data_IF_738151500781
#
_entry.id   IF_738151500781
#
_cell.length_a   1.000
_cell.length_b   1.000
_cell.length_c   1.000
_cell.angle_alpha   90.00
_cell.angle_beta   90.00
_cell.angle_gamma   90.00
#
_symmetry.space_group_name_H-M   'P 1'
#
loop_
_entity.id
_entity.type
_entity.pdbx_description
1 polymer ?
#
# COMPACT_ATOMS: atom_id res chain seq x y z
N UNK A 1 10.18 14.66 -46.83
CA UNK A 1 8.59 13.72 -46.37
C UNK A 1 9.13 13.70 -44.42
N UNK A 2 8.66 14.21 -43.56
CA UNK A 2 8.80 14.39 -42.48
C UNK A 2 8.40 13.10 -41.74
N UNK A 3 8.64 12.27 -40.94
CA UNK A 3 8.16 11.22 -40.52
C UNK A 3 8.04 11.81 -39.36
N UNK A 4 6.43 11.46 -38.28
CA UNK A 4 6.24 12.47 -37.16
C UNK A 4 6.99 11.22 -36.33
N UNK A 5 7.55 11.86 -35.23
CA UNK A 5 7.97 11.55 -34.34
C UNK A 5 6.23 10.84 -33.18
N UNK A 6 6.26 9.63 -33.23
CA UNK A 6 5.53 9.06 -32.41
C UNK A 6 5.93 8.68 -31.01
N UNK A 7 6.61 9.51 -30.33
CA UNK A 7 6.92 9.75 -28.79
C UNK A 7 5.36 9.95 -28.16
N UNK A 8 5.35 9.37 -27.30
CA UNK A 8 4.03 9.27 -26.17
C UNK A 8 4.72 10.68 -25.59
N UNK A 9 4.27 12.02 -25.46
CA UNK A 9 4.47 13.00 -25.22
C UNK A 9 3.89 12.77 -23.30
N UNK A 10 4.53 12.10 -22.69
CA UNK A 10 3.80 12.21 -21.17
C UNK A 10 3.38 13.69 -20.43
N UNK A 11 2.41 13.67 -20.13
CA UNK A 11 1.47 14.98 -20.19
C UNK A 11 2.44 15.56 -18.55
N UNK A 12 2.44 16.88 -19.08
CA UNK A 12 3.20 17.64 -17.95
C UNK A 12 2.79 17.10 -16.34
N UNK A 13 3.97 17.10 -15.55
CA UNK A 13 3.66 16.18 -14.43
C UNK A 13 2.45 16.79 -13.20
N UNK A 14 2.06 17.66 -14.15
CA UNK A 14 1.35 18.60 -13.04
C UNK A 14 -0.26 17.93 -12.58
N UNK A 15 -0.39 16.74 -13.40
CA UNK A 15 -1.78 16.09 -13.46
C UNK A 15 -1.15 14.45 -13.76
N UNK A 16 -1.05 13.57 -13.14
CA UNK A 16 -1.06 11.67 -13.38
C UNK A 16 -2.20 11.11 -12.63
N UNK A 17 -2.85 10.39 -13.54
CA UNK A 17 -4.14 9.82 -13.21
C UNK A 17 -2.95 8.52 -12.29
N UNK A 18 -2.79 8.48 -11.15
CA UNK A 18 -2.11 7.06 -10.74
C UNK A 18 -3.27 6.07 -10.60
N UNK A 19 -4.09 6.49 -10.77
CA UNK A 19 -5.26 5.30 -10.85
C UNK A 19 -6.48 5.72 -11.50
N UNK A 20 -6.85 5.01 -12.43
CA UNK A 20 -8.91 4.99 -12.52
C UNK A 20 -9.69 3.66 -12.99
N UNK A 21 -10.64 3.57 -12.39
CA UNK A 21 -11.73 2.70 -12.23
C UNK A 21 -11.83 2.78 -13.59
N UNK A 22 -11.73 1.16 -14.02
CA UNK A 22 -12.45 0.71 -15.80
C UNK A 22 -13.89 1.44 -14.95
N UNK A 23 -15.11 2.19 -15.97
CA UNK A 23 -16.29 2.53 -16.17
C UNK A 23 -16.87 1.24 -16.69
N UNK A 24 -17.65 0.59 -15.83
CA UNK A 24 -18.16 -0.46 -16.37
C UNK A 24 -19.76 -0.05 -15.45
N UNK A 25 -20.46 0.34 -16.27
CA UNK A 25 -22.16 0.94 -15.48
C UNK A 25 -22.53 -0.37 -15.47
N UNK A 26 -22.51 -0.68 -13.94
CA UNK A 26 -23.28 -2.33 -13.59
C UNK A 26 -24.36 -2.14 -12.77
N UNK A 27 -25.46 -2.11 -13.46
CA UNK A 27 -26.63 -1.72 -12.84
C UNK A 27 -27.05 -2.84 -11.48
N UNK A 28 -26.77 -2.71 -10.73
CA UNK A 28 -27.27 -3.32 -9.55
C UNK A 28 -28.84 -3.23 -8.92
N UNK A 29 -29.88 -2.67 -8.78
CA UNK A 29 -30.95 -2.03 -8.19
C UNK A 29 -30.81 -3.11 -6.22
N UNK A 30 -30.35 -2.19 -5.41
CA UNK A 30 -30.75 -3.01 -4.56
C UNK A 30 -31.86 -1.37 -3.57
N UNK A 31 -33.33 -1.87 -4.12
CA UNK A 31 -33.76 -1.22 -3.41
C UNK A 31 -34.18 -1.67 -1.81
N UNK A 32 -33.67 -1.18 -0.53
CA UNK A 32 -34.11 -1.83 0.43
C UNK A 32 -35.74 -1.74 0.55
N UNK A 33 -36.24 -3.48 1.20
CA UNK A 33 -37.02 -3.86 1.17
C UNK A 33 -37.95 -2.93 2.12
N UNK A 34 -38.21 -2.25 2.98
CA UNK A 34 -38.66 -1.40 4.23
C UNK A 34 -39.09 -0.15 2.59
N UNK A 35 -38.30 0.23 1.79
CA UNK A 35 -38.71 1.77 1.17
C UNK A 35 -39.79 1.12 0.16
N UNK A 36 -39.32 0.22 -0.81
CA UNK A 36 -40.21 -0.45 -1.90
C UNK A 36 -41.34 -0.87 -1.09
N UNK A 37 -41.46 -1.14 0.55
CA UNK A 37 -43.14 -1.37 0.91
C UNK A 37 -43.65 -0.15 1.11
N UNK A 38 -42.86 0.39 1.79
CA UNK A 38 -43.52 1.96 1.92
C UNK A 38 -44.18 2.39 0.57
N UNK A 39 -43.49 2.64 -0.16
CA UNK A 39 -44.19 3.18 -1.89
C UNK A 39 -45.05 2.03 -2.27
N UNK A 40 -44.96 0.77 -2.04
CA UNK A 40 -46.27 0.35 -2.57
C UNK A 40 -47.65 0.69 -1.64
N UNK A 41 -47.36 1.02 -0.59
CA UNK A 41 -48.13 1.42 0.43
C UNK A 41 -48.80 2.72 -0.13
N UNK A 42 -47.78 3.73 -0.23
CA UNK A 42 -48.62 4.99 -0.61
C UNK A 42 -48.80 5.02 -1.95
N UNK A 43 -49.01 4.09 -2.61
CA UNK A 43 -49.21 4.15 -3.93
C UNK A 43 -50.95 3.44 -3.70
N UNK A 44 -50.86 2.28 -3.21
CA UNK A 44 -52.40 1.89 -2.96
C UNK A 44 -53.20 2.91 -2.10
N UNK A 45 -52.96 3.18 -1.36
CA UNK A 45 -53.00 4.84 -0.78
C UNK A 45 -53.64 6.13 -1.80
N UNK A 46 -52.89 5.97 -2.69
CA UNK A 46 -52.98 6.95 -4.11
C UNK A 46 -54.31 6.67 -4.97
N UNK A 47 -53.85 5.51 -5.05
CA UNK A 47 -54.74 4.52 -5.97
C UNK A 47 -55.99 4.28 -5.29
N UNK A 48 -56.66 4.38 -4.12
CA UNK A 48 -58.06 4.67 -3.25
C UNK A 48 -58.49 6.08 -3.15
N UNK A 49 -57.52 7.14 -3.08
CA UNK A 49 -58.32 8.59 -3.17
C UNK A 49 -58.55 8.82 -3.93
N UNK A 50 -57.80 8.79 -5.32
CA UNK A 50 -57.45 9.87 -6.35
C UNK A 50 -57.53 9.30 -8.01
N UNK A 51 -57.72 7.69 -7.52
CA UNK A 51 -58.05 7.20 -9.13
C UNK A 51 -56.53 7.84 -10.61
N UNK A 52 -55.96 7.80 -9.76
CA UNK A 52 -55.02 8.30 -10.71
C UNK A 52 -53.44 7.49 -11.18
N UNK A 53 -53.59 6.73 -11.90
CA UNK A 53 -52.52 5.87 -12.07
C UNK A 53 -51.56 6.61 -12.95
N UNK A 54 -51.37 7.71 -13.91
CA UNK A 54 -50.48 8.11 -14.62
C UNK A 54 -49.69 9.16 -14.18
N UNK A 55 -49.73 9.32 -13.25
CA UNK A 55 -48.90 10.76 -12.69
C UNK A 55 -47.41 10.12 -11.48
N UNK A 56 -47.45 9.11 -11.35
CA UNK A 56 -46.83 8.43 -10.27
C UNK A 56 -45.80 7.24 -10.71
N UNK A 57 -46.00 6.79 -11.94
CA UNK A 57 -45.13 6.33 -12.49
C UNK A 57 -44.35 7.20 -13.01
N UNK A 58 -43.90 8.51 -13.45
CA UNK A 58 -43.07 9.15 -14.14
C UNK A 58 -41.52 9.86 -12.99
N UNK A 59 -42.47 10.34 -11.63
CA UNK A 59 -41.57 10.28 -10.53
C UNK A 59 -40.49 9.24 -10.54
N UNK A 60 -41.18 7.98 -10.23
CA UNK A 60 -40.76 6.42 -9.87
C UNK A 60 -39.80 6.52 -11.11
N UNK A 61 -40.09 6.48 -11.71
CA UNK A 61 -38.81 5.70 -13.28
C UNK A 61 -38.04 7.40 -13.25
N UNK A 62 -38.17 8.29 -12.95
CA UNK A 62 -36.66 9.28 -12.99
C UNK A 62 -35.90 9.39 -12.06
N UNK A 63 -37.14 9.06 -10.73
CA UNK A 63 -36.28 8.82 -9.35
C UNK A 63 -34.92 7.59 -9.38
N UNK A 64 -35.85 6.71 -9.68
CA UNK A 64 -34.77 5.09 -9.99
C UNK A 64 -33.80 5.78 -11.12
N UNK A 65 -33.98 6.11 -12.18
CA UNK A 65 -32.77 6.76 -13.38
C UNK A 65 -32.30 7.80 -13.00
N UNK A 66 -32.22 8.61 -11.47
CA UNK A 66 -31.78 9.71 -11.11
C UNK A 66 -30.32 9.01 -9.62
N UNK A 67 -31.20 7.93 -9.29
CA UNK A 67 -30.29 7.23 -8.47
C UNK A 67 -29.47 6.62 -8.98
N UNK A 68 -29.68 5.85 -9.72
CA UNK A 68 -29.08 4.87 -10.89
C UNK A 68 -27.65 5.11 -10.78
N UNK A 69 -27.03 6.32 -11.05
CA UNK A 69 -25.62 6.91 -11.14
C UNK A 69 -24.54 7.25 -9.86
N UNK A 70 -24.86 6.68 -9.23
CA UNK A 70 -23.61 6.78 -8.19
C UNK A 70 -23.01 5.32 -7.91
N UNK A 71 -22.23 5.54 -8.10
CA UNK A 71 -21.37 4.34 -8.21
C UNK A 71 -21.04 3.47 -7.13
N UNK A 72 -20.58 2.06 -7.42
CA UNK A 72 -20.41 1.05 -6.48
C UNK A 72 -19.03 0.62 -5.99
N UNK A 73 -18.12 1.82 -6.38
CA UNK A 73 -16.89 1.64 -5.99
C UNK A 73 -16.56 3.66 -4.76
N UNK A 74 -16.54 3.76 -3.94
CA UNK A 74 -16.30 4.39 -3.08
C UNK A 74 -14.69 5.26 -3.44
N UNK A 75 -13.72 4.61 -4.54
CA UNK A 75 -12.70 5.36 -5.16
C UNK A 75 -12.59 5.29 -6.54
N UNK A 76 -13.21 6.04 -7.59
CA UNK A 76 -13.03 6.47 -8.60
C UNK A 76 -11.89 6.42 -9.44
N UNK A 77 -11.14 7.82 -9.34
CA UNK A 77 -10.51 8.15 -9.73
C UNK A 77 -9.35 8.42 -8.47
N UNK A 78 -7.94 8.07 -8.61
CA UNK A 78 -6.97 8.17 -7.63
C UNK A 78 -6.15 9.72 -8.58
N UNK A 79 -6.61 10.45 -8.38
CA UNK A 79 -6.06 11.76 -9.26
C UNK A 79 -5.21 12.34 -8.32
N UNK A 80 -3.44 12.12 -8.79
CA UNK A 80 -2.40 12.91 -7.92
C UNK A 80 -2.71 14.40 -8.98
N UNK A 81 -2.82 15.65 -8.03
CA UNK A 81 -2.58 16.78 -8.56
C UNK A 81 -1.26 17.60 -7.99
N UNK A 82 -0.29 17.70 -8.61
CA UNK A 82 1.29 17.94 -7.79
C UNK A 82 0.35 20.22 -8.12
N UNK A 83 0.38 20.05 -6.49
CA UNK A 83 0.59 21.48 -7.06
C UNK A 83 1.56 21.88 -5.76
N UNK A 84 2.92 22.30 -6.51
CA UNK A 84 4.11 22.30 -5.64
C UNK A 84 4.02 23.66 -5.13
N UNK A 85 4.28 23.62 -3.43
CA UNK A 85 4.32 24.65 -2.79
C UNK A 85 5.69 24.51 -2.29
N UNK A 86 6.95 25.07 -2.93
CA UNK A 86 7.94 25.64 -2.11
C UNK A 86 7.60 26.03 -0.46
N UNK A 87 8.25 25.04 0.23
CA UNK A 87 8.10 25.67 1.61
C UNK A 87 9.31 25.84 1.80
N UNK A 88 10.24 26.77 1.62
CA UNK A 88 11.71 26.76 1.94
C UNK A 88 11.55 27.84 2.96
N UNK A 89 11.48 27.24 4.22
CA UNK A 89 12.13 28.38 5.50
C UNK A 89 12.23 27.52 6.39
N UNK A 90 13.16 26.86 7.20
CA UNK A 90 13.76 26.47 8.54
C UNK A 90 13.42 28.43 8.65
N UNK A 91 13.01 28.83 8.58
CA UNK A 91 12.70 30.04 10.16
C UNK A 91 12.76 29.67 11.37
N UNK A 92 14.30 30.17 11.74
CA UNK A 92 14.16 30.16 13.17
C UNK A 92 15.86 29.34 13.83
N UNK A 93 16.50 28.39 13.40
CA UNK A 93 17.75 27.60 13.83
C UNK A 93 18.92 28.22 13.72
N UNK A 94 18.91 29.30 13.19
CA UNK A 94 20.48 30.08 13.42
C UNK A 94 21.66 29.16 13.91
N UNK A 95 22.03 27.48 13.07
CA UNK A 95 23.16 26.78 13.55
C UNK A 95 23.21 26.65 15.36
N UNK A 96 21.68 27.09 15.80
CA UNK A 96 21.75 26.24 17.17
C UNK A 96 20.41 25.58 17.27
N UNK A 97 20.34 24.14 17.67
CA UNK A 97 19.08 23.08 18.07
C UNK A 97 19.38 21.98 17.18
N UNK A 98 20.77 21.73 16.60
CA UNK A 98 20.75 20.26 15.85
C UNK A 98 20.90 19.28 17.24
N UNK A 99 19.09 18.99 17.47
CA UNK A 99 19.13 18.06 18.38
C UNK A 99 19.02 16.53 17.52
N UNK A 100 20.55 15.88 18.32
CA UNK A 100 20.70 14.58 17.86
C UNK A 100 19.65 13.61 18.32
N UNK A 101 18.34 13.09 17.76
CA UNK A 101 17.56 12.33 18.36
C UNK A 101 18.52 10.62 17.95
N UNK A 102 17.74 9.80 18.72
CA UNK A 102 18.03 8.53 18.61
C UNK A 102 17.42 8.00 17.54
N UNK A 103 17.55 7.93 16.54
CA UNK A 103 16.59 7.33 15.61
C UNK A 103 15.32 6.05 15.72
N UNK A 104 15.91 5.20 16.40
CA UNK A 104 15.01 4.22 17.26
C UNK A 104 13.45 4.88 18.11
N UNK A 105 13.68 6.40 17.93
CA UNK A 105 12.83 6.96 19.30
C UNK A 105 12.11 7.33 18.07
N UNK A 106 12.33 7.74 16.95
CA UNK A 106 11.52 8.12 15.56
C UNK A 106 10.84 7.11 14.41
N UNK A 107 11.10 5.33 15.16
CA UNK A 107 10.78 4.42 14.13
C UNK A 107 9.31 4.21 15.03
N UNK A 108 8.31 3.99 14.51
CA UNK A 108 7.27 3.36 14.67
C UNK A 108 7.10 1.86 15.28
N UNK A 109 8.23 1.19 14.65
CA UNK A 109 8.26 -0.25 14.99
C UNK A 109 8.95 -0.81 16.38
N UNK A 110 7.99 -1.01 17.35
CA UNK A 110 8.48 -1.96 18.42
C UNK A 110 8.77 -2.94 18.44
N UNK A 111 8.35 -4.24 18.61
CA UNK A 111 8.75 -5.59 18.26
C UNK A 111 8.35 -6.21 17.59
N UNK A 112 8.40 -7.60 16.80
CA UNK A 112 8.21 -8.59 16.59
C UNK A 112 8.09 -9.19 16.85
N UNK A 113 6.27 -9.78 17.26
CA UNK A 113 5.75 -10.84 17.95
C UNK A 113 5.73 -12.34 17.47
N UNK A 114 5.43 -12.30 16.24
CA UNK A 114 5.54 -13.59 15.58
C UNK A 114 6.12 -13.42 14.37
N UNK A 115 6.11 -14.73 13.60
CA UNK A 115 6.59 -14.80 12.23
C UNK A 115 6.42 -13.64 11.22
N UNK A 116 4.96 -12.75 11.24
CA UNK A 116 4.98 -11.88 10.16
C UNK A 116 4.69 -10.65 10.85
N UNK A 117 4.01 -10.89 12.37
CA UNK A 117 3.63 -9.71 13.11
C UNK A 117 4.60 -8.28 13.44
N UNK A 118 4.49 -7.55 13.52
CA UNK A 118 5.00 -6.49 14.37
C UNK A 118 4.46 -5.50 14.60
N UNK A 119 4.62 -5.18 15.91
CA UNK A 119 3.66 -4.26 16.91
C UNK A 119 4.50 -2.85 16.81
N UNK A 120 3.36 -1.55 16.86
CA UNK A 120 3.89 -0.41 16.50
C UNK A 120 4.32 -0.23 18.52
N UNK A 121 5.03 0.76 18.50
CA UNK A 121 4.77 1.84 19.88
C UNK A 121 3.37 2.33 20.53
N UNK A 122 2.58 2.81 19.74
CA UNK A 122 0.90 3.12 19.32
C UNK A 122 0.63 1.50 20.25
N UNK A 123 0.64 0.24 19.71
CA UNK A 123 0.45 -0.45 20.44
C UNK A 123 -0.33 -1.05 19.03
N UNK A 124 -0.30 -0.70 17.70
CA UNK A 124 -0.71 -1.11 16.27
C UNK A 124 -0.35 -2.26 15.86
N UNK A 125 -0.86 -3.20 15.50
CA UNK A 125 -0.32 -4.52 14.81
C UNK A 125 0.01 -3.96 13.34
N UNK A 126 1.49 -4.54 12.61
CA UNK A 126 1.29 -4.40 11.41
C UNK A 126 1.69 -6.01 10.75
N UNK A 127 1.74 -6.47 9.39
CA UNK A 127 1.98 -7.25 8.60
C UNK A 127 2.82 -6.68 7.31
N UNK A 128 3.80 -7.03 6.84
CA UNK A 128 3.94 -6.43 5.27
C UNK A 128 4.02 -7.53 4.28
N UNK A 129 3.88 -7.25 3.21
CA UNK A 129 3.63 -8.10 2.04
C UNK A 129 4.31 -7.67 0.88
N UNK A 130 4.92 -7.94 0.24
CA UNK A 130 5.80 -8.22 -1.15
C UNK A 130 4.94 -8.56 -2.43
N UNK A 131 5.28 -7.81 -3.39
CA UNK A 131 3.98 -7.87 -4.66
C UNK A 131 5.26 -7.67 -6.02
N UNK A 132 4.87 -8.88 -6.45
CA UNK A 132 6.75 -8.89 -7.46
C UNK A 132 5.90 -7.86 -8.88
N UNK A 133 4.39 -7.75 -9.04
CA UNK A 133 4.09 -7.37 -10.12
C UNK A 133 3.50 -7.91 -11.21
N UNK A 134 3.16 -7.68 -12.10
CA UNK A 134 3.08 -8.10 -13.65
C UNK A 134 3.38 -7.28 -14.42
N UNK A 135 4.27 -8.33 -15.78
CA UNK A 135 4.31 -7.55 -16.80
C UNK A 135 3.35 -7.95 -18.08
N UNK A 136 3.04 -6.43 -17.99
CA UNK A 136 1.99 -5.98 -18.43
C UNK A 136 1.95 -5.50 -19.92
N UNK A 137 2.78 -5.67 -21.01
CA UNK A 137 3.05 -5.52 -22.18
C UNK A 137 2.42 -6.13 -23.26
N UNK A 138 2.30 -7.60 -22.71
CA UNK A 138 1.14 -8.23 -23.20
C UNK A 138 0.04 -8.98 -22.79
N UNK A 139 -0.11 -8.20 -22.08
CA UNK A 139 -1.66 -8.13 -21.24
C UNK A 139 -2.92 -7.37 -22.16
N UNK A 140 -3.87 -7.95 -22.61
CA UNK A 140 -5.09 -7.17 -23.20
C UNK A 140 -5.05 -6.70 -22.35
N UNK A 141 -5.73 -5.12 -22.82
CA UNK A 141 -6.55 -4.11 -21.99
C UNK A 141 -8.02 -4.69 -20.98
N UNK A 142 -9.04 -5.53 -21.75
CA UNK A 142 -9.97 -5.93 -20.86
C UNK A 142 -9.13 -6.63 -19.80
N UNK A 143 -8.02 -7.47 -19.53
CA UNK A 143 -7.52 -8.07 -18.60
C UNK A 143 -6.97 -7.16 -17.78
N UNK A 144 -6.15 -6.22 -18.26
CA UNK A 144 -5.77 -4.99 -17.56
C UNK A 144 -6.79 -4.34 -16.56
N UNK A 145 -7.75 -4.26 -16.67
CA UNK A 145 -9.19 -3.57 -16.42
C UNK A 145 -9.59 -4.33 -15.18
N UNK A 146 -9.52 -5.89 -15.52
CA UNK A 146 -10.15 -7.02 -14.38
C UNK A 146 -8.89 -7.33 -13.21
N UNK A 147 -8.01 -7.04 -13.63
CA UNK A 147 -7.03 -7.02 -12.53
C UNK A 147 -6.78 -5.64 -12.00
N UNK A 148 -7.54 -4.49 -12.29
CA UNK A 148 -7.39 -3.23 -11.58
C UNK A 148 -9.30 -3.18 -10.70
N UNK A 149 -9.99 -3.52 -11.40
CA UNK A 149 -11.46 -4.17 -10.86
C UNK A 149 -11.23 -4.96 -9.77
N UNK A 150 -9.88 -6.08 -9.73
CA UNK A 150 -9.84 -6.98 -8.76
C UNK A 150 -9.24 -6.24 -7.33
N UNK A 151 -8.05 -5.65 -7.82
CA UNK A 151 -7.55 -4.90 -6.80
C UNK A 151 -8.14 -3.80 -5.82
N UNK A 152 -8.69 -3.10 -6.83
CA UNK A 152 -9.56 -1.94 -6.03
C UNK A 152 -10.89 -2.61 -4.98
N UNK A 153 -11.51 -3.52 -5.52
CA UNK A 153 -12.20 -4.59 -4.61
C UNK A 153 -11.55 -4.93 -3.76
N UNK A 154 -10.27 -6.07 -3.23
CA UNK A 154 -9.42 -6.10 -2.82
C UNK A 154 -9.28 -4.92 -1.57
N UNK A 155 -8.40 -3.90 -1.88
CA UNK A 155 -8.26 -2.42 -0.69
C UNK A 155 -9.68 -1.81 -0.56
N UNK A 156 -10.75 -1.75 -1.31
CA UNK A 156 -12.28 -1.49 -0.77
C UNK A 156 -12.83 -2.25 0.27
N UNK A 157 -12.54 -3.93 0.30
CA UNK A 157 -12.64 -4.86 0.99
C UNK A 157 -12.15 -4.43 2.52
N UNK A 158 -10.91 -4.15 2.43
CA UNK A 158 -9.92 -3.75 3.71
C UNK A 158 -10.24 -2.58 4.20
N UNK A 159 -10.49 -1.97 3.66
CA UNK A 159 -10.68 -0.76 4.31
C UNK A 159 -12.28 0.04 4.68
N UNK A 160 -13.11 -0.48 4.54
CA UNK A 160 -14.19 -0.93 5.48
C UNK A 160 -14.25 -0.82 6.89
N UNK A 161 -13.07 -1.76 7.17
CA UNK A 161 -12.97 -1.65 8.86
C UNK A 161 -12.54 -0.48 9.50
N UNK A 162 -13.35 -0.09 10.10
CA UNK A 162 -12.34 1.63 10.80
C UNK A 162 -11.47 1.17 11.70
N UNK A 163 -11.38 0.09 11.82
CA UNK A 163 -9.60 -0.46 12.56
C UNK A 163 -8.46 -0.35 11.62
N UNK A 164 -8.96 -0.09 10.32
CA UNK A 164 -7.61 -0.67 8.90
C UNK A 164 -7.21 0.84 8.75
N UNK A 165 -6.03 0.49 8.63
CA UNK A 165 -5.35 1.68 7.75
C UNK A 165 -4.28 0.49 6.92
N UNK A 166 -3.62 1.16 5.58
CA UNK A 166 -3.32 0.12 4.29
C UNK A 166 -2.20 1.11 3.97
N UNK A 167 -0.41 1.02 4.49
CA UNK A 167 0.47 1.38 4.24
C UNK A 167 1.48 0.83 2.57
N UNK A 168 1.71 1.42 1.75
CA UNK A 168 1.73 1.41 0.64
C UNK A 168 3.62 2.07 0.45
N UNK A 169 3.84 1.51 -0.49
CA UNK A 169 5.36 1.54 -0.20
C UNK A 169 5.84 0.67 -1.57
N UNK A 170 6.84 1.73 -3.21
CA UNK A 170 6.81 1.51 -3.73
C UNK A 170 8.68 2.14 -3.68
N UNK A 171 9.36 0.80 -3.72
CA UNK A 171 10.29 1.17 -4.37
C UNK A 171 10.79 0.71 -5.67
N UNK A 172 11.38 1.83 -6.61
CA UNK A 172 11.46 1.99 -8.20
C UNK A 172 13.20 1.97 -8.42
N UNK A 173 13.89 0.68 -8.19
CA UNK A 173 15.39 0.43 -8.42
C UNK A 173 15.85 0.20 -9.98
N UNK A 174 16.77 0.86 -10.27
CA UNK A 174 17.69 0.93 -11.66
C UNK A 174 17.94 -0.41 -11.63
N UNK A 175 18.13 -1.47 -12.41
CA UNK A 175 18.75 -2.85 -12.32
C UNK A 175 19.43 -2.65 -13.47
N UNK A 176 21.01 -2.75 -13.40
CA UNK A 176 21.89 -3.57 -14.30
C UNK A 176 21.93 -4.68 -14.80
N UNK A 177 21.39 -5.18 -15.63
CA UNK A 177 21.93 -6.79 -16.07
C UNK A 177 23.38 -6.64 -16.16
N UNK A 178 23.74 -7.48 -15.04
CA UNK A 178 25.12 -8.35 -15.11
C UNK A 178 25.24 -9.87 -15.35
N UNK A 179 25.60 -10.09 -16.66
CA UNK A 179 25.74 -11.46 -16.99
C UNK A 179 26.44 -11.99 -16.99
N UNK A 180 27.84 -11.53 -16.84
CA UNK A 180 29.33 -12.04 -16.84
C UNK A 180 29.49 -13.21 -15.60
N UNK A 181 28.55 -13.55 -14.60
CA UNK A 181 28.49 -14.46 -13.95
C UNK A 181 28.04 -15.79 -14.21
N UNK A 182 27.12 -15.85 -15.50
CA UNK A 182 26.50 -16.88 -16.01
C UNK A 182 27.21 -17.97 -17.03
N UNK A 183 27.73 -19.14 -16.79
CA UNK A 183 28.14 -20.58 -17.64
C UNK A 183 26.60 -20.80 -18.65
N UNK A 184 27.73 -20.47 -19.38
CA UNK A 184 26.40 -21.14 -20.31
C UNK A 184 27.70 -22.38 -21.26
N UNK A 185 26.92 -23.68 -21.38
CA UNK A 185 27.64 -24.75 -21.80
C UNK A 185 28.05 -25.08 -23.52
N UNK A 186 27.11 -23.73 -23.80
CA UNK A 186 27.47 -23.84 -25.21
C UNK A 186 28.21 -21.94 -25.80
N UNK A 187 29.07 -21.76 -26.86
CA UNK A 187 29.34 -20.56 -27.96
C UNK A 187 27.96 -20.09 -27.91
N UNK A 188 26.68 -20.56 -29.00
CA UNK A 188 25.93 -19.50 -29.17
C UNK A 188 25.12 -19.35 -28.00
N UNK A 189 24.64 -20.11 -27.03
CA UNK A 189 24.13 -18.91 -25.75
C UNK A 189 25.08 -18.07 -25.18
N UNK A 190 26.50 -18.33 -25.30
CA UNK A 190 27.37 -17.64 -24.82
C UNK A 190 27.32 -15.82 -25.44
N UNK A 191 27.35 -16.31 -26.57
CA UNK A 191 27.21 -15.64 -27.81
C UNK A 191 25.89 -14.30 -27.89
N UNK A 192 24.83 -15.15 -28.15
CA UNK A 192 23.24 -14.63 -27.95
C UNK A 192 23.37 -13.67 -26.51
N UNK A 193 23.62 -14.32 -25.37
CA UNK A 193 23.74 -13.60 -24.04
C UNK A 193 24.26 -12.16 -24.06
N UNK A 194 25.40 -12.09 -24.68
CA UNK A 194 26.44 -10.80 -25.06
C UNK A 194 26.01 -10.49 -25.49
N UNK A 195 25.36 -10.57 -26.95
CA UNK A 195 24.35 -9.52 -27.59
C UNK A 195 23.46 -9.38 -27.16
N UNK A 196 22.51 -9.58 -26.47
CA UNK A 196 20.97 -9.76 -25.57
C UNK A 196 21.52 -8.67 -24.87
N UNK A 197 22.59 -8.55 -24.04
CA UNK A 197 22.58 -8.00 -22.81
C UNK A 197 23.08 -6.40 -23.49
N UNK A 198 24.05 -6.14 -24.29
CA UNK A 198 24.18 -5.19 -24.95
C UNK A 198 23.08 -4.57 -25.74
N UNK A 199 21.78 -5.09 -26.16
CA UNK A 199 20.66 -4.45 -25.93
C UNK A 199 19.87 -3.70 -25.41
N UNK A 200 20.94 -3.52 -23.40
CA UNK A 200 20.19 -3.01 -22.68
C UNK A 200 21.12 -2.06 -21.95
N UNK A 201 22.65 -2.52 -22.60
CA UNK A 201 23.44 -1.25 -21.79
C UNK A 201 23.14 0.28 -21.78
N UNK A 202 22.39 0.85 -22.73
CA UNK A 202 22.05 2.25 -23.22
C UNK A 202 20.86 2.77 -22.05
N UNK A 203 20.08 1.84 -21.93
CA UNK A 203 18.39 2.38 -21.00
C UNK A 203 18.88 2.20 -19.99
N UNK A 204 18.34 2.78 -18.87
CA UNK A 204 17.86 2.95 -17.74
C UNK A 204 16.94 1.88 -17.12
N UNK A 205 16.81 0.69 -17.26
CA UNK A 205 16.29 -0.13 -17.04
C UNK A 205 15.65 -0.34 -15.12
N UNK A 206 14.49 -0.20 -14.85
CA UNK A 206 13.92 -0.58 -13.22
C UNK A 206 13.15 -1.24 -13.59
N UNK A 207 13.25 -1.72 -12.04
CA UNK A 207 12.39 -2.89 -11.50
C UNK A 207 11.39 -2.22 -10.32
N UNK A 208 10.19 -2.01 -10.30
CA UNK A 208 9.41 -1.94 -9.11
C UNK A 208 9.12 -2.97 -8.08
N UNK A 209 9.20 -2.72 -7.08
CA UNK A 209 8.78 -3.65 -5.76
C UNK A 209 7.34 -2.70 -5.02
N UNK A 210 6.41 -3.58 -5.07
CA UNK A 210 5.34 -3.18 -4.44
C UNK A 210 5.70 -3.83 -3.02
N UNK A 211 5.25 -2.78 -1.83
CA UNK A 211 4.79 -3.35 -0.15
C UNK A 211 3.86 -2.81 0.13
N UNK A 212 3.06 -3.65 0.44
CA UNK A 212 1.46 -3.57 1.47
C UNK A 212 1.49 -3.72 3.00
N UNK A 213 1.38 -2.93 3.85
CA UNK A 213 1.43 -3.62 4.79
C UNK A 213 0.24 -2.99 5.66
N UNK A 214 -0.95 -3.90 5.64
CA UNK A 214 -2.08 -3.36 6.55
C UNK A 214 -1.92 -3.80 7.82
N UNK A 215 -2.43 -2.28 8.32
CA UNK A 215 -2.19 -2.47 9.88
C UNK A 215 -3.18 -2.24 10.48
N UNK A 216 -3.51 -2.87 11.98
CA UNK A 216 -4.34 -3.03 12.57
C UNK A 216 -4.32 -2.09 14.19
N UNK A 217 -5.33 -1.30 13.83
CA UNK A 217 -5.96 -0.34 14.80
C UNK A 217 -6.32 -0.82 16.11
N UNK A 218 -6.00 -0.75 17.44
CA UNK A 218 -6.51 -1.07 18.47
C UNK A 218 -7.79 -0.42 19.06
N UNK A 219 -7.22 0.95 18.44
CA UNK A 219 -7.95 1.99 18.68
C UNK A 219 -8.48 2.79 17.72
N UNK A 220 -8.96 2.19 16.73
CA UNK A 220 -9.55 2.81 15.32
C UNK A 220 -10.50 3.67 15.15
N UNK A 221 -11.74 3.51 16.48
CA UNK A 221 -12.92 4.34 16.71
C UNK A 221 -12.98 4.81 18.45
N UNK A 222 -14.17 5.70 18.46
CA UNK A 222 -14.46 6.23 19.48
C UNK A 222 -14.46 5.19 20.90
N UNK A 223 -15.57 4.07 20.45
CA UNK A 223 -15.93 2.61 20.99
C UNK A 223 -14.40 2.08 21.97
N UNK A 224 -13.90 1.83 20.42
CA UNK A 224 -12.78 1.25 20.93
C UNK A 224 -11.66 1.83 22.17
N UNK A 225 -11.30 2.89 21.82
CA UNK A 225 -10.56 4.06 22.68
C UNK A 225 -11.53 3.47 24.40
N UNK A 226 -12.50 3.21 24.51
CA UNK A 226 -13.56 2.92 25.86
C UNK A 226 -13.06 1.46 26.38
N UNK A 227 -12.76 0.95 25.49
CA UNK A 227 -12.94 -0.79 25.16
C UNK A 227 -11.11 -1.29 26.04
N UNK A 228 -10.31 -0.18 25.49
CA UNK A 228 -8.97 -0.30 25.19
C UNK A 228 -8.91 0.25 27.18
N UNK A 229 -9.56 1.38 27.55
CA UNK A 229 -9.86 1.91 28.95
C UNK A 229 -10.05 0.92 30.10
N UNK A 230 -10.76 -0.30 29.30
CA UNK A 230 -11.69 -0.89 30.33
C UNK A 230 -10.52 -1.95 30.69
N UNK A 231 -10.13 -2.39 29.24
CA UNK A 231 -8.91 -4.01 29.35
C UNK A 231 -7.94 -2.95 29.95
N UNK A 232 -7.25 -1.82 30.08
CA UNK A 232 -6.23 -1.87 30.55
C UNK A 232 -6.30 -2.11 32.51
N UNK A 233 -7.21 -2.03 32.70
CA UNK A 233 -7.54 -2.44 34.20
C UNK A 233 -7.36 -3.93 34.48
N UNK A 234 -7.01 -4.62 33.67
CA UNK A 234 -6.75 -6.37 34.03
C UNK A 234 -5.75 -6.64 33.14
N UNK A 235 -4.74 -7.30 33.47
CA UNK A 235 -3.85 -8.12 32.65
C UNK A 235 -4.11 -9.07 31.38
N UNK A 236 -4.86 -9.93 31.84
CA UNK A 236 -5.72 -10.61 31.04
C UNK A 236 -6.84 -10.07 29.82
N UNK A 237 -7.32 -8.61 29.95
CA UNK A 237 -8.31 -8.14 29.18
C UNK A 237 -7.58 -7.89 27.78
N UNK A 238 -6.13 -6.79 28.14
CA UNK A 238 -5.23 -6.71 27.19
C UNK A 238 -4.73 -8.00 26.25
N UNK A 239 -4.10 -8.90 27.18
CA UNK A 239 -4.15 -9.70 26.10
C UNK A 239 -4.73 -10.81 25.34
N UNK A 240 -5.80 -10.86 25.78
CA UNK A 240 -7.25 -11.36 24.56
C UNK A 240 -7.65 -9.92 23.52
N UNK A 241 -7.45 -8.95 23.75
CA UNK A 241 -7.65 -7.57 23.20
C UNK A 241 -6.71 -7.81 21.68
N UNK A 242 -5.23 -7.98 22.39
CA UNK A 242 -4.12 -8.38 21.26
C UNK A 242 -4.26 -9.47 20.41
N UNK A 243 -4.84 -10.71 20.99
CA UNK A 243 -4.71 -11.75 20.15
C UNK A 243 -5.87 -11.78 19.29
N UNK A 244 -7.00 -11.03 19.56
CA UNK A 244 -7.93 -11.00 18.48
C UNK A 244 -7.80 -10.23 17.56
N UNK A 245 -7.28 -9.04 18.32
CA UNK A 245 -6.61 -7.88 16.84
C UNK A 245 -5.16 -8.70 15.96
N UNK A 246 -4.69 -9.82 16.23
CA UNK A 246 -3.54 -10.32 15.40
C UNK A 246 -4.28 -11.12 14.65
N UNK A 247 -5.33 -12.47 15.23
CA UNK A 247 -6.30 -12.85 14.04
C UNK A 247 -6.87 -12.33 13.31
N UNK A 248 -7.47 -10.84 13.76
CA UNK A 248 -8.49 -10.03 12.60
C UNK A 248 -6.98 -9.79 11.71
N UNK A 249 -5.66 -9.30 12.02
CA UNK A 249 -4.96 -9.09 11.09
C UNK A 249 -4.58 -10.22 10.23
N UNK A 250 -4.36 -10.98 10.74
CA UNK A 250 -3.63 -12.17 9.93
C UNK A 250 -5.11 -12.58 8.80
N UNK A 251 -6.39 -12.24 9.18
CA UNK A 251 -7.38 -12.29 7.88
C UNK A 251 -7.24 -11.59 6.98
N UNK A 252 -7.17 -10.36 7.12
CA UNK A 252 -6.81 -9.33 6.41
C UNK A 252 -6.25 -9.88 5.53
N UNK A 253 -4.97 -9.93 5.94
CA UNK A 253 -3.48 -10.40 4.98
C UNK A 253 -3.67 -11.66 4.07
N UNK A 254 -4.62 -12.70 4.83
CA UNK A 254 -4.74 -13.73 3.88
C UNK A 254 -5.71 -13.25 2.73
N UNK A 255 -6.99 -12.26 2.80
CA UNK A 255 -7.45 -11.65 2.18
C UNK A 255 -6.97 -10.95 1.00
N UNK A 256 -6.00 -10.50 1.45
CA UNK A 256 -5.22 -9.72 0.39
C UNK A 256 -4.25 -10.58 -0.47
N UNK A 257 -3.83 -11.48 0.17
CA UNK A 257 -2.80 -12.68 -0.60
C UNK A 257 -3.69 -13.50 -1.84
N UNK A 258 -4.79 -13.35 -1.21
CA UNK A 258 -6.41 -14.38 -2.10
C UNK A 258 -6.65 -13.59 -3.51
N UNK A 259 -6.88 -12.13 -2.97
CA UNK A 259 -6.93 -11.46 -3.62
C UNK A 259 -5.98 -10.57 -5.15
N UNK A 260 -4.47 -10.63 -4.49
CA UNK A 260 -3.41 -10.35 -5.47
C UNK A 260 -2.88 -11.84 -5.87
N UNK A 261 -3.15 -12.96 -5.47
CA UNK A 261 -2.55 -14.16 -6.01
C UNK A 261 -1.91 -14.01 -7.32
N UNK A 262 -2.95 -13.40 -8.33
CA UNK A 262 -1.66 -13.08 -9.81
C UNK A 262 -0.16 -11.94 -9.92
N UNK A 263 0.02 -11.26 -8.88
CA UNK A 263 1.11 -10.46 -8.76
C UNK A 263 2.07 -10.73 -7.90
N UNK A 264 2.07 -12.35 -7.48
CA UNK A 264 2.41 -13.22 -6.82
C UNK A 264 2.98 -12.85 -5.66
N UNK A 265 2.25 -12.29 -4.56
CA UNK A 265 2.36 -11.59 -3.13
C UNK A 265 2.92 -12.67 -2.17
N UNK A 266 4.14 -12.02 -1.16
CA UNK A 266 4.47 -12.87 -0.50
C UNK A 266 3.98 -11.71 0.81
N UNK A 267 4.23 -12.64 2.05
CA UNK A 267 3.79 -11.98 3.50
C UNK A 267 5.09 -12.55 3.70
N UNK A 268 5.71 -10.93 4.19
CA UNK A 268 6.99 -11.39 4.97
C UNK A 268 7.38 -12.18 6.34
N UNK A 269 8.15 -12.73 6.45
CA UNK A 269 7.97 -13.68 7.52
C UNK A 269 9.68 -13.54 8.14
N UNK A 270 9.32 -14.82 8.76
CA UNK A 270 11.25 -14.99 9.21
C UNK A 270 12.05 -16.14 8.83
N UNK A 271 13.02 -16.31 9.12
CA UNK A 271 14.02 -17.61 8.33
C UNK A 271 15.44 -17.22 8.99
N UNK A 272 15.96 -18.80 8.76
CA UNK A 272 17.00 -19.09 9.80
C UNK A 272 18.05 -18.78 8.59
N UNK A 273 19.41 -17.90 9.37
CA UNK A 273 20.49 -17.31 8.51
C UNK A 273 21.47 -18.34 8.96
N UNK A 274 22.34 -19.27 8.15
CA UNK A 274 23.30 -20.17 8.56
C UNK A 274 23.29 -20.94 9.38
N UNK A 275 22.48 -21.48 9.34
CA UNK A 275 22.23 -23.05 9.68
C UNK A 275 20.66 -23.20 9.59
N UNK A 276 20.30 -24.32 11.00
CA UNK A 276 18.54 -24.72 10.98
C UNK A 276 18.10 -23.77 12.47
N UNK A 277 17.14 -24.11 13.12
CA UNK A 277 16.83 -23.77 14.71
C UNK A 277 17.72 -25.04 15.38
N UNK A 278 18.31 -24.34 16.66
CA UNK A 278 18.82 -25.01 17.58
C UNK A 278 20.55 -25.36 16.65
N UNK A 279 20.72 -25.27 15.57
CA UNK A 279 21.99 -25.50 15.05
C UNK A 279 22.75 -25.02 14.61
N UNK A 280 22.70 -23.12 15.56
CA UNK A 280 23.52 -22.50 15.36
C UNK A 280 22.99 -21.07 14.29
N UNK A 281 22.20 -21.09 13.86
CA UNK A 281 21.27 -20.75 13.09
C UNK A 281 20.78 -19.00 13.76
N UNK A 282 20.97 -17.94 12.92
CA UNK A 282 19.98 -17.24 13.47
C UNK A 282 18.90 -16.45 12.80
N UNK A 283 18.13 -16.83 13.60
CA UNK A 283 16.13 -16.33 13.40
C UNK A 283 16.54 -14.77 12.80
N UNK A 284 16.47 -14.35 11.56
CA UNK A 284 16.20 -12.77 10.88
C UNK A 284 14.69 -13.21 10.58
N UNK A 285 14.52 -12.00 10.33
CA UNK A 285 13.09 -11.52 9.57
C UNK A 285 13.28 -10.41 8.43
N UNK A 286 12.36 -11.16 7.32
CA UNK A 286 12.35 -10.42 5.73
C UNK A 286 11.37 -9.23 6.39
N UNK A 287 10.41 -8.99 7.26
CA UNK A 287 9.76 -7.37 7.48
C UNK A 287 10.56 -6.22 7.87
N UNK A 288 11.90 -6.97 8.95
CA UNK A 288 12.54 -6.00 9.55
C UNK A 288 13.70 -5.80 8.51
N UNK A 289 14.32 -6.89 7.61
CA UNK A 289 15.44 -6.77 6.64
C UNK A 289 14.51 -5.70 5.47
N UNK A 290 13.19 -5.48 5.37
CA UNK A 290 12.66 -4.24 4.25
C UNK A 290 12.43 -3.05 5.07
N UNK A 291 12.14 -2.48 6.49
CA UNK A 291 12.22 -1.83 7.53
C UNK A 291 14.10 -0.91 7.03
N UNK A 292 14.67 -2.09 7.64
CA UNK A 292 16.27 -1.41 7.48
C UNK A 292 16.66 -1.05 6.61
N UNK A 293 16.47 -1.33 4.54
CA UNK A 293 16.40 -0.94 3.62
C UNK A 293 15.65 0.28 3.26
N UNK A 294 14.86 0.44 3.67
CA UNK A 294 14.13 1.81 3.92
C UNK A 294 14.56 3.06 4.09
N UNK A 295 15.12 2.74 5.51
CA UNK A 295 16.23 3.40 6.38
C UNK A 295 17.69 3.64 5.72
N UNK A 296 18.56 2.56 5.37
CA UNK A 296 19.46 2.19 5.02
C UNK A 296 20.32 2.89 3.15
N UNK A 297 19.02 2.39 2.91
CA UNK A 297 19.21 2.32 1.66
C UNK A 297 20.01 0.89 1.10
N UNK A 298 20.21 0.39 1.58
CA UNK A 298 21.20 -1.09 1.58
C UNK A 298 20.21 -2.14 2.13
N UNK A 299 20.19 -3.58 1.73
CA UNK A 299 20.35 -4.77 1.71
C UNK A 299 20.70 -4.99 2.65
N UNK A 300 19.92 -6.05 4.24
CA UNK A 300 20.86 -5.95 5.32
C UNK A 300 20.14 -7.59 5.74
N UNK A 301 20.29 -8.77 6.40
CA UNK A 301 20.29 -9.34 7.53
C UNK A 301 19.67 -9.14 8.33
N UNK A 302 18.35 -8.94 9.05
CA UNK A 302 18.01 -8.42 10.24
C UNK A 302 17.54 -9.67 11.60
N UNK A 303 18.76 -9.57 12.62
CA UNK A 303 18.37 -10.68 13.35
C UNK A 303 17.55 -10.47 14.25
N UNK A 304 16.87 -11.19 14.59
CA UNK A 304 15.98 -11.07 16.09
C UNK A 304 16.37 -11.82 17.01
N UNK A 305 16.18 -10.81 17.65
CA UNK A 305 17.15 -11.05 19.93
C UNK A 305 16.35 -10.25 21.05
N UNK A 306 16.66 -10.22 22.12
CA UNK A 306 16.23 -9.42 23.34
C UNK A 306 16.42 -8.23 23.31
N UNK A 307 15.79 -7.20 22.04
CA UNK A 307 16.19 -5.82 21.63
C UNK A 307 15.00 -5.56 21.08
N UNK A 308 14.42 -4.43 20.84
CA UNK A 308 13.42 -3.78 20.56
C UNK A 308 13.84 -3.40 18.83
N UNK A 309 12.97 -3.60 17.87
CA UNK A 309 13.35 -3.97 16.62
C UNK A 309 13.77 -2.89 16.36
N UNK A 310 13.33 -1.50 16.38
CA UNK A 310 14.01 -0.09 16.19
C UNK A 310 15.33 0.01 16.22
N UNK A 311 16.15 -0.46 17.17
CA UNK A 311 17.68 -0.53 17.24
C UNK A 311 18.18 -1.38 16.48
N UNK A 312 17.51 -2.51 15.85
CA UNK A 312 18.24 -3.31 14.80
C UNK A 312 18.49 -3.06 13.49
N UNK A 313 17.10 -1.69 13.43
CA UNK A 313 16.82 -1.52 12.05
C UNK A 313 18.02 -0.72 11.28
N UNK A 314 18.89 0.78 12.42
CA UNK A 314 19.68 1.10 12.18
C UNK A 314 20.95 0.97 11.73
N UNK A 315 21.39 1.27 10.70
CA UNK A 315 22.96 1.19 10.89
C UNK A 315 23.49 2.24 9.51
N UNK A 316 22.67 3.15 9.26
CA UNK A 316 23.58 4.36 8.78
C UNK A 316 23.27 5.52 9.69
N UNK A 317 23.77 6.54 9.67
CA UNK A 317 23.64 8.11 10.34
C UNK A 317 22.56 8.50 9.14
N UNK A 318 21.85 9.36 9.53
CA UNK A 318 20.35 9.91 8.87
C UNK A 318 20.63 11.27 9.44
N UNK A 319 20.77 12.33 8.68
CA UNK A 319 21.10 13.87 8.21
C UNK A 319 20.63 14.43 7.53
N UNK A 320 19.19 15.12 7.95
CA UNK A 320 17.64 15.55 7.48
C UNK A 320 18.22 17.34 7.25
N UNK A 321 18.24 17.44 6.00
CA UNK A 321 18.19 19.03 5.56
C UNK A 321 16.80 19.29 5.15
N UNK A 322 16.72 20.69 4.37
CA UNK A 322 15.65 21.23 4.31
C UNK A 322 14.40 20.28 3.24
N UNK A 323 15.24 19.52 2.32
CA UNK A 323 14.39 18.80 1.30
C UNK A 323 15.68 17.84 0.91
N UNK A 324 16.48 17.23 1.32
CA UNK A 324 17.80 16.45 0.98
C UNK A 324 18.10 15.59 2.75
N UNK A 325 18.06 14.15 2.41
CA UNK A 325 18.62 13.74 3.27
C UNK A 325 20.28 12.64 3.26
N UNK A 326 21.32 12.85 3.79
CA UNK A 326 22.39 12.24 3.97
C UNK A 326 21.94 10.72 4.66
N UNK A 327 22.45 10.00 3.96
CA UNK A 327 22.12 8.61 4.43
C UNK A 327 23.97 7.86 4.79
N UNK A 328 24.21 8.11 5.80
CA UNK A 328 25.73 7.82 6.02
C UNK A 328 26.01 6.26 6.41
N UNK A 329 26.42 5.87 5.15
CA UNK A 329 26.42 4.40 6.00
C UNK A 329 27.95 3.93 5.47
N UNK A 330 28.81 2.56 5.91
CA UNK A 330 30.11 2.18 5.90
C UNK A 330 30.54 2.17 4.52
N UNK A 331 29.71 2.12 3.42
CA UNK A 331 30.06 2.13 2.29
C UNK A 331 30.78 3.61 2.05
N UNK A 332 30.05 4.50 1.97
CA UNK A 332 30.05 6.28 2.14
C UNK A 332 28.71 6.79 2.52
N UNK A 333 28.76 7.89 1.90
CA UNK A 333 27.39 8.78 1.96
C UNK A 333 26.57 8.65 0.43
N UNK A 334 25.04 8.80 0.95
CA UNK A 334 24.65 8.66 -0.35
C UNK A 334 23.32 9.67 0.01
N UNK A 335 23.11 10.79 -1.04
CA UNK A 335 21.86 11.68 -0.98
C UNK A 335 20.92 11.85 -1.86
N UNK A 336 19.66 11.64 -0.90
CA UNK A 336 18.54 11.54 -1.73
C UNK A 336 17.71 13.08 -1.23
N UNK A 337 16.80 13.35 -2.42
CA UNK A 337 15.97 14.10 -1.88
C UNK A 337 14.27 13.67 -1.28
N UNK A 338 13.84 14.59 -0.59
CA UNK A 338 12.73 14.48 0.17
C UNK A 338 11.63 15.33 -0.58
N UNK A 339 10.62 14.67 -1.32
CA UNK A 339 9.55 15.34 -1.55
C UNK A 339 8.33 15.07 -1.07
N UNK A 340 7.17 15.80 0.22
CA UNK A 340 6.38 15.63 0.51
C UNK A 340 5.14 15.66 -0.34
N UNK A 341 4.62 15.12 -0.74
CA UNK A 341 3.03 14.80 -2.00
C UNK A 341 1.64 14.94 -0.69
N UNK A 342 1.07 16.27 -0.53
CA UNK A 342 -0.16 16.08 0.07
C UNK A 342 -0.88 16.25 -0.69
N UNK A 343 -1.49 15.10 -1.23
CA UNK A 343 -2.39 15.14 -2.34
C UNK A 343 -3.86 14.86 -2.16
N UNK A 344 -4.46 15.99 -2.11
CA UNK A 344 -6.07 16.06 -0.85
C UNK A 344 -6.89 14.60 -1.64
N UNK A 345 -6.70 14.04 -1.01
CA UNK A 345 -7.67 12.44 -1.15
C UNK A 345 -8.61 12.93 -0.52
N UNK A 346 -9.46 13.07 -0.94
CA UNK A 346 -11.11 12.70 -0.79
C UNK A 346 -11.61 11.68 -1.26
N UNK A 347 -11.90 10.60 -0.08
CA UNK A 347 -12.75 9.58 -1.04
C UNK A 347 -13.96 9.68 -0.88
N UNK A 348 -14.12 10.43 -2.38
CA UNK A 348 -15.78 11.05 -2.73
C UNK A 348 -16.49 9.90 -2.37
N UNK A 349 -17.34 9.89 -1.19
CA UNK A 349 -18.43 8.94 -1.02
C UNK A 349 -19.52 8.79 -2.06
#
# INVERSE_FOLDING_TARGET
>A
MSEADTRHDEPALERAVIYRAAQAPVLHAYVPLPIFGLECMLLLLCMRLFAFWALLLLPLHLLLVMQTNENPYWVRDLIAYYRFRWFADNRNTHGHGVAERNVASCLPYSQQIDEHTVITYEGDLTETIAVHGLSYETIGHRELDSLNQQWFSAINNVARSPNVALWTHLERQRVRFDFSGVAYDNDLSTEFARQYAGKFGDEAQFTNRLFLSPVYRLAGNKADKVSIRLSNRTSEGMAELRLRARDELAKISSQLLASLKRYHPRRLGTYWQGGQEGQGGQLCSRTAGFYARLLNNTDRHINLGAYELSHGLQSAALNFGAETVEIQGPAGSRFAAVLSLVAPYRAEQ
#
